data_IF_680923888450
#
_entry.id   IF_680923888450
#
_cell.length_a   1.000
_cell.length_b   1.000
_cell.length_c   1.000
_cell.angle_alpha   90.00
_cell.angle_beta   90.00
_cell.angle_gamma   90.00
#
_symmetry.space_group_name_H-M   'P 1'
#
loop_
_entity.id
_entity.type
_entity.pdbx_description
1 polymer ?
#
# COMPACT_ATOMS: atom_id res chain seq x y z
N UNK A 1 37.49 -14.55 14.26
CA UNK A 1 37.07 -13.08 14.56
C UNK A 1 35.82 -13.71 13.14
N UNK A 2 34.44 -13.73 13.84
CA UNK A 2 33.01 -13.75 12.82
C UNK A 2 33.40 -12.57 12.31
N UNK A 3 33.43 -12.35 10.85
CA UNK A 3 32.64 -11.51 10.16
C UNK A 3 31.66 -10.78 9.37
N UNK A 4 30.69 -9.77 10.50
CA UNK A 4 29.59 -9.66 10.40
C UNK A 4 29.78 -8.74 8.95
N UNK A 5 28.84 -9.02 8.36
CA UNK A 5 28.06 -8.99 6.75
C UNK A 5 27.06 -7.75 6.89
N UNK A 6 27.01 -6.95 7.21
CA UNK A 6 26.00 -5.59 7.40
C UNK A 6 25.52 -4.99 6.16
N UNK A 7 24.25 -5.61 5.93
CA UNK A 7 23.07 -5.16 4.32
C UNK A 7 22.50 -4.33 5.02
N UNK A 8 22.68 -3.27 4.74
CA UNK A 8 22.32 -1.88 5.35
C UNK A 8 21.12 -1.16 3.97
N UNK A 9 20.97 -1.58 3.24
CA UNK A 9 19.82 -0.77 2.45
C UNK A 9 19.04 -1.75 1.52
N UNK A 10 17.90 -2.10 1.83
CA UNK A 10 17.04 -2.60 0.70
C UNK A 10 15.95 -1.38 -0.16
N UNK A 11 16.55 -0.82 -1.26
CA UNK A 11 16.11 0.02 -2.10
C UNK A 11 14.58 -0.99 -3.12
N UNK A 12 13.77 -0.58 -2.76
CA UNK A 12 12.43 -1.05 -3.53
C UNK A 12 12.54 0.05 -4.68
N UNK A 13 13.29 0.25 -6.01
CA UNK A 13 12.81 1.48 -6.85
C UNK A 13 11.25 0.55 -7.43
N UNK A 14 10.37 1.44 -6.89
CA UNK A 14 9.24 1.04 -7.58
C UNK A 14 8.87 1.28 -8.96
N UNK A 15 8.73 0.32 -9.75
CA UNK A 15 7.42 0.00 -10.57
C UNK A 15 6.73 -1.03 -10.12
N UNK A 16 5.56 -0.86 -10.52
CA UNK A 16 4.19 -1.53 -10.07
C UNK A 16 4.39 -2.71 -9.34
N UNK A 17 4.12 -2.58 -8.10
CA UNK A 17 4.18 -4.06 -7.20
C UNK A 17 2.72 -4.16 -6.54
N UNK A 18 2.04 -5.46 -7.08
CA UNK A 18 1.26 -5.75 -6.73
C UNK A 18 1.73 -6.37 -4.67
N UNK A 19 0.19 -6.04 -3.48
CA UNK A 19 1.25 -6.13 -2.35
C UNK A 19 1.28 -7.55 -1.25
N UNK A 20 1.94 -8.77 -2.45
CA UNK A 20 1.89 -10.21 -1.96
C UNK A 20 3.25 -10.69 -1.75
N UNK A 21 4.35 -9.67 -2.68
CA UNK A 21 5.55 -9.97 -3.03
C UNK A 21 6.65 -9.18 -1.69
N UNK A 22 7.46 -10.29 -1.19
CA UNK A 22 8.74 -9.71 -0.09
C UNK A 22 9.30 -10.62 -0.01
N UNK A 23 10.29 -10.32 -1.05
CA UNK A 23 11.82 -11.14 -0.43
C UNK A 23 12.27 -11.03 0.62
N UNK A 24 12.92 -11.88 1.41
CA UNK A 24 14.26 -11.98 2.08
C UNK A 24 15.30 -11.96 1.48
N UNK A 25 16.44 -11.23 1.74
CA UNK A 25 17.51 -11.48 1.43
C UNK A 25 18.41 -12.33 2.83
N UNK A 26 19.12 -13.26 2.57
CA UNK A 26 19.51 -14.31 3.67
C UNK A 26 21.07 -14.26 2.86
N UNK A 27 21.85 -14.02 4.35
CA UNK A 27 23.39 -14.17 3.78
C UNK A 27 23.66 -15.76 4.99
N UNK A 28 23.71 -16.34 4.24
CA UNK A 28 24.15 -17.73 4.82
C UNK A 28 25.55 -17.70 4.83
N UNK A 29 26.60 -17.79 6.30
CA UNK A 29 27.84 -17.99 6.52
C UNK A 29 27.43 -19.46 6.94
N UNK A 30 27.74 -20.29 5.93
CA UNK A 30 27.01 -22.10 6.47
C UNK A 30 27.67 -22.61 7.59
N UNK A 31 27.00 -22.15 8.65
CA UNK A 31 27.01 -23.41 9.86
C UNK A 31 27.03 -25.43 9.65
N UNK A 32 27.23 -25.05 8.28
CA UNK A 32 27.47 -26.71 7.84
C UNK A 32 28.14 -27.45 7.28
N UNK A 33 29.16 -26.67 6.19
CA UNK A 33 30.39 -27.37 5.85
C UNK A 33 31.52 -26.39 5.68
N UNK A 34 32.70 -27.61 6.28
CA UNK A 34 34.16 -26.95 6.58
C UNK A 34 34.92 -26.40 5.42
N UNK A 35 34.19 -26.04 4.24
CA UNK A 35 34.77 -25.55 3.11
C UNK A 35 34.40 -24.55 2.40
N UNK A 36 33.43 -23.71 2.92
CA UNK A 36 33.38 -22.36 2.24
C UNK A 36 33.35 -21.04 3.01
N UNK A 37 34.35 -21.07 3.78
CA UNK A 37 34.88 -19.54 4.69
C UNK A 37 34.95 -18.46 3.49
N UNK A 38 35.56 -18.73 2.09
CA UNK A 38 36.00 -17.51 1.25
C UNK A 38 34.52 -16.91 0.60
N UNK A 39 33.61 -17.45 0.39
CA UNK A 39 32.35 -16.82 -0.51
C UNK A 39 31.39 -16.07 0.54
N UNK A 40 30.78 -15.62 -0.54
CA UNK A 40 29.24 -14.71 0.08
C UNK A 40 28.56 -15.17 -0.49
N UNK A 41 27.26 -15.84 -0.44
CA UNK A 41 26.25 -16.31 -1.07
C UNK A 41 24.96 -15.31 -1.23
N UNK A 42 24.36 -14.89 -1.98
CA UNK A 42 23.26 -13.79 -1.85
C UNK A 42 21.58 -14.93 -2.16
N UNK A 43 21.15 -15.02 -1.48
CA UNK A 43 19.72 -16.08 -1.65
C UNK A 43 18.46 -15.00 -1.91
N UNK A 44 17.76 -14.70 -2.96
CA UNK A 44 16.46 -14.48 -2.57
C UNK A 44 15.22 -15.77 -2.46
N UNK A 45 14.98 -15.48 -1.31
CA UNK A 45 13.40 -16.23 -0.67
C UNK A 45 12.12 -15.66 -0.80
N UNK A 46 11.50 -16.56 -1.13
CA UNK A 46 9.93 -15.70 -1.82
C UNK A 46 9.07 -16.48 -0.87
N UNK A 47 7.98 -15.09 -0.24
CA UNK A 47 6.83 -15.83 0.33
C UNK A 47 5.56 -15.76 -0.07
N UNK A 48 4.61 -16.73 -0.82
CA UNK A 48 3.32 -16.05 -1.76
C UNK A 48 2.37 -15.86 -0.51
N UNK A 49 1.47 -14.78 -0.82
CA UNK A 49 0.34 -14.35 -0.24
C UNK A 49 -0.76 -15.02 -0.05
N UNK A 50 -1.81 -15.45 0.87
CA UNK A 50 -2.57 -16.14 1.36
C UNK A 50 -3.99 -16.48 -0.28
N UNK A 51 -3.98 -15.41 -1.14
CA UNK A 51 -4.98 -15.52 -1.77
C UNK A 51 -3.88 -15.24 -3.29
N UNK A 52 -3.48 -16.14 -4.17
CA UNK A 52 -2.99 -16.40 -5.38
C UNK A 52 -3.20 -16.89 -6.32
N UNK A 53 -4.09 -16.61 -7.30
CA UNK A 53 -4.33 -16.98 -8.75
C UNK A 53 -3.11 -16.42 -9.45
N UNK A 54 -1.94 -15.99 -8.94
CA UNK A 54 -0.77 -15.49 -9.61
C UNK A 54 -0.40 -17.01 -11.20
N UNK A 55 -0.18 -16.24 -11.55
CA UNK A 55 0.29 -17.17 -13.28
C UNK A 55 1.28 -16.39 -13.32
N UNK A 56 2.61 -16.73 -12.53
CA UNK A 56 3.90 -16.53 -12.82
C UNK A 56 4.33 -14.94 -12.98
N UNK A 57 5.64 -15.27 -11.85
CA UNK A 57 5.71 -13.94 -11.48
C UNK A 57 7.35 -13.47 -12.16
N UNK A 58 8.00 -12.52 -12.69
CA UNK A 58 9.93 -12.20 -12.89
C UNK A 58 10.13 -11.52 -11.81
N UNK A 59 11.22 -11.86 -11.53
CA UNK A 59 12.17 -11.12 -10.49
C UNK A 59 13.47 -10.16 -10.98
N UNK A 60 13.97 -9.20 -10.78
CA UNK A 60 15.42 -8.87 -11.69
C UNK A 60 16.08 -8.35 -10.23
N UNK A 61 17.00 -9.16 -9.74
CA UNK A 61 18.32 -8.50 -8.75
C UNK A 61 19.31 -8.15 -9.04
N UNK A 62 19.33 -7.12 -8.31
CA UNK A 62 20.82 -6.02 -8.90
C UNK A 62 21.40 -6.06 -7.21
N UNK A 63 22.93 -7.27 -7.69
CA UNK A 63 23.71 -6.52 -6.46
C UNK A 63 25.05 -6.05 -6.72
N UNK A 64 25.17 -4.48 -6.02
CA UNK A 64 26.31 -4.36 -6.14
C UNK A 64 27.13 -3.95 -4.52
N UNK A 65 28.27 -3.56 -4.75
CA UNK A 65 29.21 -3.30 -3.25
C UNK A 65 29.77 -1.96 -3.36
N UNK A 66 30.03 -1.78 -2.12
CA UNK A 66 30.66 -0.20 -1.76
C UNK A 66 32.10 -0.31 -1.21
N UNK A 67 32.70 0.30 -1.69
CA UNK A 67 34.55 0.47 -1.21
C UNK A 67 34.38 1.14 -0.06
N UNK A 68 35.62 1.70 0.37
CA UNK A 68 35.44 2.62 1.29
C UNK A 68 35.31 4.12 1.23
N UNK A 69 35.56 4.78 0.16
CA UNK A 69 35.18 5.70 -0.70
C UNK A 69 33.60 6.31 -1.00
N UNK A 70 33.10 4.90 -0.26
CA UNK A 70 31.60 5.19 -1.03
C UNK A 70 30.78 4.65 -2.27
N UNK A 71 32.29 4.68 -2.77
CA UNK A 71 31.52 4.36 -4.53
C UNK A 71 30.98 2.98 -4.53
N UNK A 72 29.91 2.65 -5.58
CA UNK A 72 29.08 1.91 -5.41
C UNK A 72 29.51 0.82 -7.12
N UNK A 73 29.73 0.07 -7.00
CA UNK A 73 29.51 -0.87 -8.42
C UNK A 73 29.00 -1.97 -8.64
N UNK A 74 28.59 -1.97 -9.90
CA UNK A 74 27.63 -3.32 -10.03
C UNK A 74 28.49 -4.38 -10.46
N UNK A 75 27.93 -5.02 -9.42
CA UNK A 75 28.69 -6.80 -9.65
C UNK A 75 27.57 -7.88 -10.50
N UNK A 76 26.49 -8.12 -10.27
CA UNK A 76 25.76 -8.72 -11.10
C UNK A 76 23.97 -8.14 -10.96
N UNK A 77 23.73 -8.75 -12.58
CA UNK A 77 22.11 -8.62 -12.36
C UNK A 77 21.68 -10.03 -12.89
N UNK A 78 20.71 -10.18 -12.22
CA UNK A 78 19.93 -11.78 -12.47
C UNK A 78 18.72 -11.49 -12.33
N UNK A 79 18.23 -12.06 -13.16
CA UNK A 79 16.66 -12.27 -13.59
C UNK A 79 15.79 -13.61 -13.57
N UNK A 80 15.07 -13.81 -12.05
CA UNK A 80 14.35 -15.10 -12.14
C UNK A 80 12.96 -14.98 -13.03
N UNK A 81 12.66 -15.88 -13.70
CA UNK A 81 11.29 -16.46 -14.61
C UNK A 81 10.51 -17.51 -13.80
N UNK A 82 9.21 -17.77 -13.32
CA UNK A 82 8.46 -18.67 -13.09
C UNK A 82 7.63 -19.13 -13.76
N UNK A 83 7.33 -20.25 -14.39
CA UNK A 83 6.29 -20.84 -15.26
C UNK A 83 4.90 -21.19 -14.68
N UNK A 84 4.69 -20.71 -13.53
CA UNK A 84 3.42 -21.27 -12.79
C UNK A 84 3.18 -21.97 -12.15
N UNK A 85 4.04 -22.58 -11.75
CA UNK A 85 3.87 -24.43 -10.79
C UNK A 85 4.54 -23.83 -9.46
N UNK A 86 3.94 -22.85 -8.63
CA UNK A 86 3.97 -22.90 -7.48
C UNK A 86 5.14 -22.96 -6.27
N UNK A 87 6.13 -22.61 -6.49
CA UNK A 87 7.32 -23.16 -5.83
C UNK A 87 8.82 -22.27 -5.63
N UNK A 88 8.32 -21.18 -5.54
CA UNK A 88 9.93 -20.23 -5.01
C UNK A 88 10.29 -20.46 -3.74
N UNK A 89 10.85 -21.31 -3.37
CA UNK A 89 11.17 -21.78 -2.12
C UNK A 89 12.54 -20.98 -1.89
N UNK A 90 13.41 -21.02 -2.74
CA UNK A 90 14.83 -20.49 -2.78
C UNK A 90 15.57 -19.98 -3.85
N UNK A 91 15.95 -18.70 -4.68
CA UNK A 91 17.25 -18.66 -5.46
C UNK A 91 18.43 -17.82 -5.27
N UNK A 92 19.76 -18.79 -5.18
CA UNK A 92 20.74 -18.07 -5.37
C UNK A 92 21.18 -16.99 -6.22
N UNK A 93 20.84 -15.71 -5.95
CA UNK A 93 21.05 -14.29 -7.00
C UNK A 93 22.18 -14.13 -7.18
N UNK A 94 23.28 -13.89 -6.23
CA UNK A 94 24.50 -14.09 -6.57
C UNK A 94 25.89 -14.24 -5.91
N UNK A 95 26.82 -15.13 -5.84
CA UNK A 95 27.93 -15.62 -5.26
C UNK A 95 28.97 -14.73 -5.74
N UNK A 96 30.12 -14.06 -4.77
CA UNK A 96 30.87 -13.73 -4.61
C UNK A 96 32.22 -14.41 -4.07
N UNK A 97 33.11 -14.49 -4.36
CA UNK A 97 34.51 -15.13 -3.72
C UNK A 97 34.95 -13.89 -2.74
N UNK A 98 35.15 -14.19 -1.31
CA UNK A 98 35.95 -12.78 -0.60
C UNK A 98 37.06 -12.24 -1.00
N UNK A 99 37.93 -13.24 -2.52
CA UNK A 99 39.22 -12.86 -2.72
C UNK A 99 39.59 -12.50 -3.51
N UNK A 100 38.23 -11.56 -4.48
CA UNK A 100 37.55 -10.66 -5.01
C UNK A 100 37.85 -9.36 -4.89
N UNK A 101 37.64 -9.10 -3.73
CA UNK A 101 37.46 -7.84 -3.06
C UNK A 101 38.35 -7.75 -2.35
N UNK A 102 39.96 -7.32 -2.32
CA UNK A 102 41.23 -6.16 -1.58
C UNK A 102 39.89 -5.99 -0.08
N UNK A 103 40.87 -6.30 1.14
CA UNK A 103 40.59 -5.61 2.25
C UNK A 103 41.19 -4.42 2.50
N UNK A 104 41.97 -3.24 1.40
CA UNK A 104 42.13 -2.51 1.72
C UNK A 104 41.39 -1.44 1.06
N UNK A 105 40.66 -2.09 -0.04
CA UNK A 105 39.45 -1.50 -0.44
C UNK A 105 37.74 -1.48 -0.16
N UNK A 106 37.77 -2.62 0.26
CA UNK A 106 36.34 -2.93 0.49
C UNK A 106 35.50 -3.20 1.64
N UNK A 107 36.71 -3.21 3.06
CA UNK A 107 36.03 -3.86 4.20
C UNK A 107 36.59 -2.70 5.25
N UNK A 108 35.83 -2.26 6.05
CA UNK A 108 35.79 -1.37 6.93
C UNK A 108 36.63 -1.63 8.08
N UNK A 109 37.48 -0.65 8.99
CA UNK A 109 38.12 -1.10 10.01
C UNK A 109 37.69 -1.95 10.54
N UNK A 110 36.36 -2.47 11.00
CA UNK A 110 36.26 -3.46 11.98
C UNK A 110 35.57 -4.90 11.21
N UNK A 111 36.06 -4.97 9.47
CA UNK A 111 36.35 -5.93 8.66
C UNK A 111 34.75 -6.05 8.03
N UNK A 112 33.78 -5.16 8.25
CA UNK A 112 32.44 -5.10 7.62
C UNK A 112 32.73 -5.12 6.43
N UNK A 113 31.76 -5.25 5.33
CA UNK A 113 31.64 -4.83 4.07
C UNK A 113 29.77 -4.89 3.65
N UNK A 114 29.53 -3.52 3.07
CA UNK A 114 28.38 -3.29 2.61
C UNK A 114 27.84 -3.61 1.24
N UNK A 115 27.03 -4.15 1.39
CA UNK A 115 26.03 -4.91 -0.08
C UNK A 115 25.10 -4.59 -0.37
N UNK A 116 24.58 -3.70 -0.87
CA UNK A 116 23.16 -3.40 -1.57
C UNK A 116 22.78 -4.24 -2.70
N UNK A 117 21.02 -4.61 -2.32
CA UNK A 117 20.72 -5.35 -3.51
C UNK A 117 19.07 -4.49 -3.60
N UNK A 118 18.56 -4.33 -4.87
CA UNK A 118 18.16 -3.73 -5.82
C UNK A 118 17.10 -5.26 -6.18
N UNK A 119 15.79 -5.22 -6.00
CA UNK A 119 14.98 -6.22 -6.25
C UNK A 119 13.96 -5.06 -7.05
N UNK A 120 13.58 -5.99 -8.34
CA UNK A 120 12.88 -5.37 -9.31
C UNK A 120 11.62 -6.71 -9.18
N UNK A 121 10.51 -6.29 -9.59
CA UNK A 121 9.33 -7.69 -9.67
C UNK A 121 8.67 -7.57 -10.28
N UNK A 122 7.68 -8.21 -11.40
CA UNK A 122 6.45 -7.83 -12.16
C UNK A 122 5.96 -9.10 -12.37
N UNK A 123 4.67 -8.95 -12.81
CA UNK A 123 4.10 -10.09 -13.04
C UNK A 123 2.88 -9.85 -14.47
N UNK A 124 3.08 -10.93 -14.89
CA UNK A 124 1.76 -10.89 -16.42
C UNK A 124 0.43 -10.72 -15.64
N UNK A 125 -0.24 -9.62 -15.58
CA UNK A 125 -2.03 -9.68 -15.73
C UNK A 125 -2.21 -10.28 -16.33
N UNK A 126 -3.20 -11.04 -16.09
CA UNK A 126 -4.31 -11.95 -17.71
C UNK A 126 -5.51 -10.72 -17.31
N UNK A 127 -5.35 -10.45 -19.18
CA UNK A 127 -6.42 -9.59 -18.88
C UNK A 127 -7.34 -10.54 -19.37
N UNK A 128 -8.30 -10.28 -18.17
CA UNK A 128 -9.35 -10.79 -18.69
C UNK A 128 -10.13 -10.27 -19.86
N UNK A 129 -10.24 -10.82 -20.93
CA UNK A 129 -10.45 -10.82 -22.06
C UNK A 129 -12.17 -10.42 -22.03
N UNK A 130 -12.27 -8.86 -22.30
CA UNK A 130 -13.50 -8.24 -22.95
C UNK A 130 -13.00 -9.06 -24.68
N UNK A 131 -14.20 -9.49 -24.64
CA UNK A 131 -14.48 -10.20 -25.81
C UNK A 131 -14.43 -9.54 -27.00
N UNK A 132 -13.54 -9.63 -27.75
CA UNK A 132 -13.14 -9.86 -29.08
C UNK A 132 -14.07 -8.56 -29.72
N UNK A 133 -13.20 -7.46 -30.10
CA UNK A 133 -12.82 -6.17 -31.18
C UNK A 133 -13.68 -6.38 -32.17
N UNK A 134 -15.09 -6.37 -32.40
CA UNK A 134 -14.91 -5.64 -33.85
C UNK A 134 -15.77 -4.77 -33.91
N UNK A 135 -15.63 -3.34 -34.72
CA UNK A 135 -16.64 -2.55 -35.48
C UNK A 135 -16.06 -0.98 -35.04
N UNK A 136 -15.06 -0.20 -35.57
CA UNK A 136 -14.41 1.28 -34.78
C UNK A 136 -15.99 2.22 -35.21
N UNK A 137 -15.97 2.59 -34.93
CA UNK A 137 -16.37 4.16 -34.26
C UNK A 137 -17.62 4.79 -34.32
N UNK A 138 -18.75 3.93 -33.97
CA UNK A 138 -19.87 4.69 -33.85
C UNK A 138 -20.91 4.44 -32.55
N UNK A 139 -19.53 4.01 -31.57
CA UNK A 139 -20.54 3.38 -30.30
C UNK A 139 -19.48 4.12 -29.03
N UNK A 140 -19.51 5.97 -29.15
CA UNK A 140 -19.38 5.86 -27.89
C UNK A 140 -20.23 5.34 -27.07
N UNK A 141 -20.35 4.57 -26.20
CA UNK A 141 -20.61 3.55 -25.30
C UNK A 141 -22.01 4.60 -24.61
N UNK A 142 -23.19 4.29 -24.70
CA UNK A 142 -24.00 5.62 -23.74
C UNK A 142 -24.09 5.77 -22.56
N UNK A 143 -23.38 4.48 -21.72
CA UNK A 143 -22.73 4.50 -20.61
C UNK A 143 -21.89 6.00 -20.20
N UNK A 144 -20.85 5.94 -21.08
CA UNK A 144 -20.18 7.01 -21.08
C UNK A 144 -20.77 8.95 -20.95
N UNK A 145 -21.39 8.83 -22.11
CA UNK A 145 -21.98 9.87 -22.30
C UNK A 145 -23.00 10.11 -21.60
N UNK A 146 -23.48 9.88 -20.34
CA UNK A 146 -24.48 9.86 -19.44
C UNK A 146 -22.93 10.19 -18.04
N UNK A 147 -22.21 9.77 -18.10
CA UNK A 147 -21.45 9.62 -16.79
C UNK A 147 -20.40 11.00 -17.24
N UNK A 148 -20.26 11.50 -18.95
CA UNK A 148 -19.90 13.01 -18.54
C UNK A 148 -20.47 14.36 -18.66
N UNK A 149 -22.08 13.84 -18.84
CA UNK A 149 -23.33 14.50 -18.73
C UNK A 149 -23.41 15.06 -17.32
N UNK A 150 -23.22 14.13 -16.00
CA UNK A 150 -23.22 14.25 -14.80
C UNK A 150 -22.36 14.90 -14.11
N UNK A 151 -21.09 14.24 -15.07
CA UNK A 151 -19.83 15.37 -14.35
C UNK A 151 -19.74 16.75 -14.54
N UNK A 152 -20.86 16.99 -15.71
CA UNK A 152 -21.19 18.47 -16.14
C UNK A 152 -21.96 19.06 -14.68
N UNK A 153 -22.89 18.32 -14.76
CA UNK A 153 -23.73 18.55 -13.42
C UNK A 153 -23.32 18.71 -12.14
N UNK A 154 -22.16 18.16 -11.88
CA UNK A 154 -21.55 18.68 -10.75
C UNK A 154 -20.76 19.96 -10.99
N UNK A 155 -19.90 20.08 -12.07
CA UNK A 155 -19.03 21.55 -12.26
C UNK A 155 -20.44 22.75 -12.71
N UNK A 156 -21.50 22.57 -13.10
CA UNK A 156 -22.64 23.23 -13.22
C UNK A 156 -23.48 23.46 -12.23
N UNK A 157 -23.80 24.47 -11.00
CA UNK A 157 -24.75 24.78 -10.13
C UNK A 157 -26.07 24.25 -10.84
N UNK A 158 -26.29 24.37 -11.67
CA UNK A 158 -28.02 24.76 -12.42
C UNK A 158 -28.95 23.72 -12.20
N UNK A 159 -29.94 23.99 -11.09
CA UNK A 159 -31.55 23.30 -10.65
C UNK A 159 -30.60 22.77 -8.88
N UNK A 160 -29.62 22.71 -8.56
CA UNK A 160 -28.76 22.41 -7.47
C UNK A 160 -30.31 23.13 -6.25
N UNK A 161 -30.68 21.90 -5.68
CA UNK A 161 -31.39 22.15 -4.73
C UNK A 161 -31.24 22.06 -2.84
N UNK A 162 -29.92 21.71 -2.72
CA UNK A 162 -29.00 21.57 -1.71
C UNK A 162 -28.06 22.63 -1.21
N UNK A 163 -27.40 22.31 -0.23
CA UNK A 163 -26.78 23.41 0.38
C UNK A 163 -25.97 22.65 0.89
N UNK A 164 -24.48 21.96 0.49
CA UNK A 164 -23.94 21.47 1.85
C UNK A 164 -22.39 22.74 1.83
N UNK A 165 -22.44 22.75 3.81
CA UNK A 165 -21.89 23.68 4.16
C UNK A 165 -20.43 22.40 4.63
N UNK A 166 -19.46 22.81 4.25
CA UNK A 166 -18.23 21.66 4.18
C UNK A 166 -17.35 22.89 5.30
N UNK A 167 -17.03 22.44 6.30
CA UNK A 167 -15.84 23.62 6.71
C UNK A 167 -16.36 25.61 6.24
N UNK A 168 -15.54 26.21 5.70
CA UNK A 168 -15.25 27.10 5.19
C UNK A 168 -16.06 27.16 4.01
N UNK A 169 -16.32 26.31 3.59
CA UNK A 169 -17.15 25.90 1.79
C UNK A 169 -18.16 25.57 1.90
N UNK A 170 -19.03 26.15 0.89
CA UNK A 170 -20.49 25.61 0.26
C UNK A 170 -19.97 25.08 -1.35
N UNK A 171 -20.84 23.84 -1.28
CA UNK A 171 -20.81 23.10 -2.26
C UNK A 171 -23.00 23.36 -2.82
N UNK A 172 -22.76 22.93 -4.02
CA UNK A 172 -23.95 22.50 -4.08
C UNK A 172 -24.02 21.23 -4.73
N UNK A 173 -25.22 21.03 -4.79
CA UNK A 173 -25.64 19.65 -4.97
C UNK A 173 -27.42 19.12 -5.58
N UNK A 174 -27.41 18.30 -5.94
CA UNK A 174 -28.60 17.52 -6.24
C UNK A 174 -29.29 16.33 -5.00
N UNK A 175 -30.53 16.53 -4.20
CA UNK A 175 -30.71 15.66 -3.73
C UNK A 175 -31.21 14.71 -4.31
N UNK A 176 -31.75 14.38 -5.24
CA UNK A 176 -31.62 13.07 -5.84
C UNK A 176 -30.64 12.16 -6.15
N UNK A 177 -29.52 12.84 -6.68
CA UNK A 177 -27.75 12.28 -6.77
C UNK A 177 -27.78 12.12 -5.63
N UNK A 178 -27.77 12.66 -4.68
CA UNK A 178 -27.06 12.42 -3.41
C UNK A 178 -27.79 10.90 -2.98
N UNK A 179 -29.49 11.39 -2.54
CA UNK A 179 -30.03 10.39 -1.99
C UNK A 179 -30.34 8.89 -2.99
N UNK A 180 -30.00 8.98 -4.22
CA UNK A 180 -29.52 7.48 -4.88
C UNK A 180 -28.67 6.90 -4.60
N UNK A 181 -27.55 7.69 -4.20
CA UNK A 181 -26.05 7.16 -3.85
C UNK A 181 -25.50 6.91 -2.58
N UNK A 182 -26.32 7.38 -1.55
CA UNK A 182 -26.40 7.23 -0.24
C UNK A 182 -26.98 6.97 0.75
N UNK A 183 -27.35 5.89 1.61
CA UNK A 183 -28.41 5.64 2.50
C UNK A 183 -28.86 6.91 3.35
N UNK A 184 -27.36 7.30 3.98
CA UNK A 184 -27.60 8.58 5.26
C UNK A 184 -28.24 9.47 4.21
N UNK A 185 -27.87 10.14 3.08
CA UNK A 185 -28.56 11.23 2.49
C UNK A 185 -30.12 10.78 1.82
N UNK A 186 -30.27 9.50 1.38
CA UNK A 186 -31.90 9.30 1.44
C UNK A 186 -32.21 9.47 2.37
N UNK A 187 -32.11 8.98 3.50
CA UNK A 187 -32.49 9.20 4.99
C UNK A 187 -32.56 10.70 5.09
N UNK A 188 -32.05 11.43 5.20
CA UNK A 188 -31.71 13.26 5.37
C UNK A 188 -32.92 13.82 4.53
N UNK A 189 -32.97 13.45 3.73
CA UNK A 189 -33.86 14.29 2.26
C UNK A 189 -35.15 13.35 2.59
N UNK A 190 -35.46 12.55 3.00
CA UNK A 190 -37.01 11.89 3.36
C UNK A 190 -37.61 11.76 3.90
N UNK A 191 -37.15 11.97 5.73
CA UNK A 191 -37.56 12.13 6.90
C UNK A 191 -37.91 13.69 6.52
N UNK A 192 -38.66 14.08 8.37
CA UNK A 192 -39.45 15.29 8.13
C UNK A 192 -37.67 16.04 8.91
N UNK A 193 -36.53 16.08 8.39
CA UNK A 193 -35.42 16.54 9.48
C UNK A 193 -34.82 17.87 9.02
N UNK A 194 -34.24 18.99 9.56
CA UNK A 194 -33.73 20.44 9.96
C UNK A 194 -33.12 20.13 8.14
N UNK A 195 -33.00 19.71 7.64
CA UNK A 195 -31.77 19.54 6.39
C UNK A 195 -32.63 19.29 5.15
N UNK A 196 -33.88 18.64 5.28
CA UNK A 196 -35.01 18.75 4.44
C UNK A 196 -35.95 20.05 4.33
N UNK A 197 -35.68 20.40 5.28
CA UNK A 197 -36.69 21.98 5.60
C UNK A 197 -35.80 23.39 5.27
N UNK A 198 -35.10 22.96 5.74
CA UNK A 198 -33.91 24.27 5.53
C UNK A 198 -32.71 24.25 3.87
N UNK A 199 -33.12 22.81 3.19
CA UNK A 199 -32.09 22.81 1.98
C UNK A 199 -30.77 23.51 2.30
N UNK A 200 -29.98 22.60 3.53
CA UNK A 200 -28.58 22.83 4.42
C UNK A 200 -28.11 21.49 4.60
N UNK A 201 -27.22 21.39 4.57
CA UNK A 201 -26.65 20.16 5.25
C UNK A 201 -24.93 20.29 5.89
N UNK A 202 -25.01 20.59 7.17
CA UNK A 202 -23.68 21.31 7.52
C UNK A 202 -23.31 19.82 7.71
N UNK A 203 -21.34 19.97 7.52
CA UNK A 203 -20.33 18.63 7.22
C UNK A 203 -19.08 20.06 8.24
N UNK A 204 -19.19 19.29 9.15
CA UNK A 204 -17.71 20.46 10.00
C UNK A 204 -16.64 19.37 10.55
N UNK A 205 -16.68 18.10 10.39
CA UNK A 205 -15.57 17.23 10.36
C UNK A 205 -15.25 16.33 9.70
N UNK A 206 -15.16 17.33 8.00
CA UNK A 206 -14.54 16.65 6.85
C UNK A 206 -13.74 17.93 6.23
N UNK A 207 -12.27 17.25 5.78
CA UNK A 207 -11.80 18.75 4.78
C UNK A 207 -12.86 19.03 3.54
N UNK A 208 -12.70 20.55 3.22
CA UNK A 208 -13.63 20.85 2.23
C UNK A 208 -13.11 19.87 0.63
N UNK A 209 -11.89 19.39 0.53
CA UNK A 209 -11.08 19.41 -0.46
C UNK A 209 -11.80 17.78 -0.95
N UNK A 210 -11.25 16.76 0.29
CA UNK A 210 -11.89 15.76 0.31
C UNK A 210 -13.22 15.28 0.18
N UNK A 211 -14.15 16.42 0.80
CA UNK A 211 -15.47 16.01 0.49
C UNK A 211 -15.89 16.73 -0.97
N UNK A 212 -14.97 17.38 -1.13
CA UNK A 212 -15.23 17.72 -2.44
C UNK A 212 -15.29 16.33 -4.08
N UNK A 213 -14.38 15.43 -3.71
CA UNK A 213 -14.03 14.52 -4.21
C UNK A 213 -14.64 13.64 -4.31
N UNK A 214 -15.28 13.28 -2.72
CA UNK A 214 -16.21 11.80 -2.41
C UNK A 214 -18.05 12.68 -3.33
N UNK A 215 -18.14 13.87 -3.26
CA UNK A 215 -19.10 14.60 -3.80
C UNK A 215 -19.08 14.20 -5.30
N UNK A 216 -17.71 14.59 -6.07
CA UNK A 216 -17.78 14.12 -7.35
C UNK A 216 -17.76 12.74 -7.65
N UNK A 217 -17.29 11.96 -7.02
CA UNK A 217 -17.62 10.27 -6.49
C UNK A 217 -19.18 9.99 -6.62
N UNK A 218 -19.86 10.70 -5.94
CA UNK A 218 -21.33 10.72 -5.66
C UNK A 218 -21.77 10.95 -7.37
N UNK A 219 -21.44 12.10 -8.33
CA UNK A 219 -22.27 11.66 -9.28
C UNK A 219 -21.26 11.22 -10.64
N UNK A 220 -19.95 10.24 -10.64
CA UNK A 220 -19.56 9.48 -11.39
C UNK A 220 -19.04 8.41 -11.54
N UNK A 221 -18.88 7.72 -9.78
CA UNK A 221 -18.77 6.68 -9.54
C UNK A 221 -17.19 6.25 -9.70
N UNK A 222 -16.58 7.40 -9.96
CA UNK A 222 -15.25 7.13 -10.47
C UNK A 222 -13.77 8.23 -9.17
N UNK A 223 -13.04 7.65 -8.66
CA UNK A 223 -12.09 8.24 -7.97
C UNK A 223 -10.94 8.05 -8.91
N UNK A 224 -10.15 9.20 -9.18
CA UNK A 224 -8.98 9.01 -9.86
C UNK A 224 -7.73 8.19 -8.83
N UNK A 225 -6.76 7.84 -9.44
CA UNK A 225 -5.41 6.96 -9.02
C UNK A 225 -4.98 7.75 -8.14
N UNK A 226 -4.49 9.34 -8.66
CA UNK A 226 -4.22 10.35 -7.85
C UNK A 226 -4.36 10.95 -6.64
N UNK A 227 -6.11 11.16 -6.74
CA UNK A 227 -6.73 11.26 -5.48
C UNK A 227 -6.73 10.30 -4.39
N UNK A 228 -6.69 9.22 -4.81
CA UNK A 228 -6.52 8.34 -4.04
C UNK A 228 -4.76 8.09 -2.97
N UNK A 229 -4.10 8.45 -4.51
CA UNK A 229 -2.99 8.56 -3.50
C UNK A 229 -2.34 9.95 -2.16
N UNK A 230 -2.79 11.25 -2.66
CA UNK A 230 -3.24 11.90 -1.75
C UNK A 230 -3.75 11.83 -0.40
N UNK A 231 -5.25 11.78 -0.63
CA UNK A 231 -6.22 11.43 -0.09
C UNK A 231 -7.40 10.59 0.66
N UNK A 232 -6.33 9.20 0.19
CA UNK A 232 -7.72 8.09 0.80
C UNK A 232 -8.13 7.71 1.79
N UNK A 233 -7.37 7.74 2.74
CA UNK A 233 -7.72 8.18 4.34
C UNK A 233 -8.56 8.96 4.91
N UNK A 234 -8.74 10.14 4.06
CA UNK A 234 -10.05 11.28 4.48
C UNK A 234 -11.54 10.97 3.65
N UNK A 235 -11.14 10.39 2.32
CA UNK A 235 -11.76 9.87 1.77
C UNK A 235 -12.47 8.77 2.07
N UNK A 236 -11.60 7.77 2.87
CA UNK A 236 -12.32 6.51 3.66
C UNK A 236 -12.91 6.48 4.64
N UNK A 237 -12.85 7.88 5.44
CA UNK A 237 -13.33 8.42 6.55
C UNK A 237 -14.34 8.94 6.35
N UNK A 238 -15.00 9.70 5.27
CA UNK A 238 -16.07 10.10 4.64
C UNK A 238 -16.88 9.23 3.55
N UNK A 239 -16.26 8.05 2.81
CA UNK A 239 -17.41 6.61 2.67
C UNK A 239 -17.58 5.95 3.42
N UNK A 240 -17.13 5.84 4.95
CA UNK A 240 -17.94 5.18 5.79
C UNK A 240 -18.86 5.80 6.14
N UNK A 241 -18.46 7.14 6.33
CA UNK A 241 -19.59 8.18 7.22
C UNK A 241 -21.11 8.21 6.44
N UNK A 242 -20.90 8.27 5.05
CA UNK A 242 -21.76 8.39 4.28
C UNK A 242 -22.17 6.58 3.32
N UNK A 243 -21.58 5.55 4.15
CA UNK A 243 -22.14 4.81 3.38
C UNK A 243 -21.93 3.87 2.48
N UNK A 244 -20.95 4.74 1.62
CA UNK A 244 -20.50 4.08 0.23
C UNK A 244 -19.47 3.66 0.08
N UNK A 245 -19.77 1.84 0.42
CA UNK A 245 -19.23 0.76 0.75
C UNK A 245 -18.30 0.27 -0.76
N UNK A 246 -19.04 0.73 -1.55
CA UNK A 246 -17.57 0.54 -2.76
C UNK A 246 -16.47 1.18 -3.23
N UNK A 247 -17.20 2.70 -2.57
CA UNK A 247 -15.90 3.62 -2.33
C UNK A 247 -14.58 3.34 -1.53
N UNK A 248 -14.92 3.15 0.01
CA UNK A 248 -14.88 2.53 1.77
C UNK A 248 -14.18 1.37 0.92
N UNK A 249 -14.47 0.21 -0.20
CA UNK A 249 -13.57 -0.92 -0.56
C UNK A 249 -12.51 -0.60 -1.20
N UNK A 250 -12.62 0.07 -2.00
CA UNK A 250 -11.74 0.80 -3.01
C UNK A 250 -10.44 2.04 -2.41
N UNK A 251 -10.97 2.21 -1.28
CA UNK A 251 -10.04 3.07 -0.35
C UNK A 251 -9.28 1.60 0.41
N UNK A 252 -9.59 1.07 0.87
CA UNK A 252 -8.88 -0.09 2.25
C UNK A 252 -8.13 -0.46 0.81
N UNK A 253 -8.52 -0.63 -0.51
CA UNK A 253 -7.58 -2.12 -1.26
C UNK A 253 -6.39 -1.22 -1.85
N UNK A 254 -6.91 0.23 -1.81
CA UNK A 254 -5.29 0.98 -2.56
C UNK A 254 -4.71 1.45 -1.16
N UNK A 255 -5.25 1.56 0.12
CA UNK A 255 -4.17 1.36 1.35
C UNK A 255 -3.41 0.08 1.47
N UNK A 256 -3.92 -1.17 1.59
CA UNK A 256 -3.54 -2.42 2.08
C UNK A 256 -2.20 -2.49 0.40
N UNK A 257 -2.75 -2.17 -0.72
CA UNK A 257 -1.20 -1.99 -1.92
C UNK A 257 -0.68 -1.60 -1.07
N UNK A 258 -0.29 -0.17 -0.34
CA UNK A 258 0.64 0.87 -0.05
C UNK A 258 1.14 0.70 1.28
N UNK A 259 0.84 -0.20 1.38
CA UNK A 259 0.86 -0.22 3.15
C UNK A 259 2.82 -1.10 3.37
N UNK A 260 3.63 -0.04 3.68
CA UNK A 260 4.91 -0.06 4.37
C UNK A 260 5.15 -0.19 5.79
N UNK A 261 6.80 -0.41 6.10
CA UNK A 261 6.58 -0.13 7.43
C UNK A 261 6.50 1.16 7.94
N UNK A 262 7.12 2.25 7.56
CA UNK A 262 6.56 3.80 7.38
C UNK A 262 5.29 4.05 8.09
N UNK A 263 3.86 3.57 6.66
CA UNK A 263 2.78 4.08 7.31
C UNK A 263 1.47 2.96 8.14
N UNK A 264 2.41 1.91 8.33
CA UNK A 264 1.81 0.97 8.51
C UNK A 264 1.30 1.05 10.50
N UNK A 265 1.74 1.86 10.35
CA UNK A 265 1.24 2.43 12.36
C UNK A 265 0.42 3.76 12.38
N UNK A 266 0.89 4.49 11.33
CA UNK A 266 -0.65 5.44 11.18
C UNK A 266 -1.74 4.89 10.78
N UNK A 267 -1.56 3.86 9.50
CA UNK A 267 -3.09 2.97 9.02
C UNK A 267 -3.52 2.40 10.48
N UNK A 268 -2.99 1.90 11.50
CA UNK A 268 -3.45 0.73 12.30
C UNK A 268 -4.27 2.27 13.14
N UNK A 269 -3.47 3.03 13.69
CA UNK A 269 -4.04 3.87 14.44
C UNK A 269 -5.32 4.60 13.65
N UNK A 270 -5.41 4.98 12.56
CA UNK A 270 -6.49 5.27 11.89
C UNK A 270 -7.81 4.09 12.16
N UNK A 271 -7.32 2.89 11.57
CA UNK A 271 -8.05 1.73 11.35
C UNK A 271 -8.84 1.22 12.52
N UNK A 272 -8.10 1.83 13.67
CA UNK A 272 -8.34 1.18 15.46
C UNK A 272 -9.97 2.14 16.12
N UNK A 273 -10.22 3.52 14.64
CA UNK A 273 -11.05 3.99 15.02
C UNK A 273 -12.52 3.53 15.03
N UNK A 274 -13.55 3.61 16.04
CA UNK A 274 -14.69 2.81 15.71
C UNK A 274 -15.29 3.44 14.24
N UNK A 275 -15.30 1.93 13.76
CA UNK A 275 -16.02 1.62 12.40
C UNK A 275 -15.55 1.81 10.51
N UNK A 276 -14.21 2.40 10.86
CA UNK A 276 -13.88 3.20 8.78
C UNK A 276 -13.29 1.87 8.08
N UNK A 277 -12.52 1.18 8.38
CA UNK A 277 -11.70 0.20 7.87
C UNK A 277 -11.53 -1.77 8.44
N UNK A 278 -12.21 -2.04 8.52
CA UNK A 278 -11.96 -3.99 9.22
C UNK A 278 -10.83 -4.46 7.94
N UNK A 279 -11.02 -4.71 6.75
CA UNK A 279 -10.11 -4.74 6.17
C UNK A 279 -9.08 -4.91 6.10
N UNK A 280 -8.56 -2.85 6.00
CA UNK A 280 -7.60 -2.55 6.27
C UNK A 280 -6.56 -2.97 7.95
N UNK A 281 -7.16 -2.68 8.48
CA UNK A 281 -7.18 -3.03 10.31
C UNK A 281 -5.91 -4.02 10.45
N UNK A 282 -6.81 -5.19 9.89
CA UNK A 282 -6.79 -6.73 9.67
C UNK A 282 -5.56 -6.90 8.96
N UNK A 283 -5.78 -6.46 7.94
CA UNK A 283 -4.22 -6.73 6.95
C UNK A 283 -3.46 -5.71 7.67
N UNK A 284 -3.34 -5.18 8.00
CA UNK A 284 -2.25 -3.93 9.13
C UNK A 284 -1.89 -4.85 10.32
N UNK A 285 -2.39 -5.30 11.21
CA UNK A 285 -2.32 -6.19 11.81
C UNK A 285 -1.37 -6.92 11.24
N UNK A 286 -1.79 -7.89 10.59
CA UNK A 286 -0.64 -8.89 9.66
C UNK A 286 0.53 -8.93 9.01
N UNK A 287 0.20 -7.07 9.05
CA UNK A 287 1.69 -6.80 8.10
C UNK A 287 2.62 -6.33 9.31
N UNK A 288 2.39 -6.00 10.57
CA UNK A 288 2.84 -6.12 11.82
C UNK A 288 3.33 -6.94 12.29
N UNK A 289 2.81 -8.32 12.28
CA UNK A 289 2.97 -9.62 12.96
C UNK A 289 4.30 -10.11 11.99
N UNK A 290 3.85 -9.79 10.69
CA UNK A 290 5.36 -10.75 9.63
C UNK A 290 6.61 -9.67 10.02
N UNK A 291 6.65 -8.55 10.19
CA UNK A 291 7.88 -7.53 10.00
C UNK A 291 7.55 -6.27 11.22
N UNK A 292 7.67 -6.75 12.50
CA UNK A 292 7.65 -6.13 13.34
C UNK A 292 8.90 -4.98 13.94
N UNK A 293 10.20 -6.24 13.57
CA UNK A 293 11.48 -5.12 14.15
C UNK A 293 11.03 -4.10 13.09
N UNK A 294 11.04 -4.03 11.68
CA UNK A 294 10.85 -3.18 10.52
C UNK A 294 9.88 -2.29 10.79
N UNK A 295 8.97 -2.39 11.45
CA UNK A 295 8.16 -1.44 11.55
C UNK A 295 8.58 -0.63 12.56
N UNK A 296 8.69 -1.49 14.09
CA UNK A 296 8.96 -0.55 15.10
C UNK A 296 10.06 0.05 15.32
N UNK A 297 11.09 0.14 14.12
CA UNK A 297 12.45 0.72 13.80
C UNK A 297 12.43 2.50 13.11
N UNK A 298 10.66 2.49 12.69
CA UNK A 298 9.86 3.57 12.50
C UNK A 298 9.88 4.75 13.27
N UNK A 299 10.07 6.33 12.72
CA UNK A 299 9.37 7.71 13.36
C UNK A 299 7.88 7.09 13.67
N UNK A 300 7.36 6.85 12.49
CA UNK A 300 6.10 6.17 13.00
C UNK A 300 5.46 5.55 13.94
N UNK A 301 6.32 4.98 14.01
CA UNK A 301 6.03 3.64 15.45
C UNK A 301 6.55 4.31 16.46
N UNK A 302 7.46 5.32 16.70
CA UNK A 302 7.79 5.78 17.92
C UNK A 302 6.83 7.17 18.28
N UNK A 303 6.03 7.55 17.16
CA UNK A 303 5.29 8.43 17.64
C UNK A 303 3.96 8.54 17.77
N UNK A 304 3.35 7.04 17.39
CA UNK A 304 2.09 6.52 17.50
C UNK A 304 2.58 6.17 19.00
N UNK A 305 3.49 5.55 19.53
CA UNK A 305 3.58 4.88 21.34
C UNK A 305 3.61 6.06 22.04
N UNK A 306 4.18 7.50 21.01
CA UNK A 306 4.15 8.86 22.15
C UNK A 306 2.50 9.17 22.42
N UNK A 307 1.94 9.27 21.28
CA UNK A 307 0.64 10.04 21.19
C UNK A 307 -0.32 8.73 22.02
N UNK A 308 0.23 7.99 22.87
CA UNK A 308 -0.99 7.03 23.74
C UNK A 308 -2.54 6.66 23.17
N UNK A 309 -2.15 6.24 22.07
CA UNK A 309 -3.00 5.83 20.25
C UNK A 309 -3.27 4.34 21.36
N UNK A 310 -4.85 4.16 21.29
CA UNK A 310 -5.43 2.68 22.13
C UNK A 310 -4.82 1.48 21.63
N UNK A 311 -3.43 1.54 22.23
CA UNK A 311 -2.54 0.32 21.62
C UNK A 311 -1.86 -0.50 23.19
N UNK A 312 -2.47 -0.53 24.09
CA UNK A 312 -2.87 -1.16 25.67
C UNK A 312 -2.76 -2.45 25.56
N UNK A 313 -4.11 -3.22 24.99
CA UNK A 313 -4.07 -4.22 25.43
C UNK A 313 -4.38 -5.44 23.84
N UNK A 314 -4.89 -4.86 22.53
CA UNK A 314 -5.14 -5.61 21.69
C UNK A 314 -3.85 -5.65 20.72
N UNK A 315 -2.71 -4.90 20.98
CA UNK A 315 -1.34 -5.09 20.06
C UNK A 315 -0.37 -5.68 21.10
N UNK A 316 -0.40 -6.00 22.30
CA UNK A 316 -0.06 -6.64 23.40
C UNK A 316 -0.34 -8.12 22.94
N UNK A 317 -1.79 -8.49 22.49
CA UNK A 317 -2.09 -9.45 21.98
C UNK A 317 -1.40 -10.07 20.59
N UNK A 318 -1.82 -9.07 19.78
CA UNK A 318 -1.10 -8.85 18.36
C UNK A 318 0.43 -9.28 18.44
N UNK A 319 1.05 -8.70 19.27
CA UNK A 319 2.61 -9.02 19.62
C UNK A 319 3.17 -10.14 20.77
N UNK A 320 2.28 -10.52 21.71
CA UNK A 320 2.47 -12.23 22.39
C UNK A 320 2.49 -13.16 21.61
N UNK A 321 2.34 -13.02 20.56
CA UNK A 321 2.18 -14.31 19.47
C UNK A 321 3.85 -14.32 19.10
N UNK A 322 4.35 -13.67 19.71
CA UNK A 322 6.27 -13.70 19.70
C UNK A 322 6.56 -13.40 21.38
N UNK A 323 6.90 -14.72 22.13
CA UNK A 323 6.98 -14.07 23.64
C UNK A 323 7.94 -13.45 23.58
N UNK A 324 7.21 -12.16 24.49
CA UNK A 324 8.03 -11.23 25.30
C UNK A 324 8.22 -11.42 26.67
N UNK A 325 9.68 -12.48 26.82
CA UNK A 325 10.21 -12.40 27.83
C UNK A 325 11.24 -12.21 27.48
N UNK A 326 12.06 -11.48 28.01
CA UNK A 326 12.48 -11.02 28.79
C UNK A 326 12.97 -9.68 29.46
N UNK A 327 12.92 -10.07 31.02
CA UNK A 327 13.17 -8.71 31.46
C UNK A 327 13.99 -8.02 32.01
#
# INVERSE_FOLDING_TARGET
>A
MEHSVSVSRISSAFYEIIPFFIGKILLLDSLQQSLLKDKINIMLEYHPGANNTITGGSAQVITRIQNKQRDIFPTKTVVIVSDGLGSFNRHEVSRFFKTNFPKSVFYEEEGNVTIYCTVKMWTLKENKSRTSSSKIASDVCHNELVLIQLEELFKNKSLSDVKLIVGWRTLHAHKIILAARSKVFAAMFHHQTAEKLSNKVEIQDVDPDVFQEVLRYLYTGRMSREKLDEMAVGVLAVADKYLLDELKAECENHLMKRMSADNCAELLAFAAQPHPAMHLKKYAVDFLRRYPDLVMATDGWQKAKKENLVWSCELIEILCGRKLLDV
#
